data_IF_577276317715
#
_entry.id   IF_577276317715
#
_cell.length_a   1.000
_cell.length_b   1.000
_cell.length_c   1.000
_cell.angle_alpha   90.00
_cell.angle_beta   90.00
_cell.angle_gamma   90.00
#
_symmetry.space_group_name_H-M   'P 1'
#
loop_
_entity.id
_entity.type
_entity.pdbx_description
1 polymer ?
#
# COMPACT_ATOMS: atom_id res chain seq x y z
N UNK A 1 5.26 -28.45 53.14
CA UNK A 1 5.19 -27.27 54.15
C UNK A 1 4.17 -26.65 52.98
N UNK A 2 2.81 -26.78 53.62
CA UNK A 2 1.93 -26.42 52.38
C UNK A 2 1.15 -24.83 52.91
N UNK A 3 1.66 -23.61 52.75
CA UNK A 3 0.65 -22.38 53.09
C UNK A 3 -0.31 -22.06 52.37
N UNK A 4 -1.10 -22.24 52.83
CA UNK A 4 -2.69 -21.50 52.55
C UNK A 4 -2.27 -20.26 53.09
N UNK A 5 -3.39 -19.20 52.01
CA UNK A 5 -3.75 -18.02 51.80
C UNK A 5 -5.09 -18.30 51.84
N UNK A 6 -5.97 -17.11 52.64
CA UNK A 6 -7.28 -17.09 53.36
C UNK A 6 -8.19 -16.39 51.87
N UNK A 7 -9.41 -16.80 51.60
CA UNK A 7 -10.50 -15.81 50.19
C UNK A 7 -10.22 -14.25 50.87
N UNK A 8 -10.95 -13.64 49.83
CA UNK A 8 -11.50 -12.46 49.95
C UNK A 8 -12.91 -12.34 49.09
N UNK A 9 -13.94 -12.15 49.76
CA UNK A 9 -15.08 -12.10 49.43
C UNK A 9 -15.47 -10.88 47.91
N UNK A 10 -15.77 -11.23 46.97
CA UNK A 10 -16.40 -10.28 46.08
C UNK A 10 -17.62 -10.28 46.07
N UNK A 11 -17.49 -8.71 46.64
CA UNK A 11 -18.97 -8.22 46.43
C UNK A 11 -19.46 -7.18 45.58
N UNK A 12 -20.64 -7.93 45.16
CA UNK A 12 -21.63 -7.03 44.04
C UNK A 12 -21.81 -5.84 43.91
N UNK A 13 -21.30 -4.88 42.70
CA UNK A 13 -21.33 -3.60 42.74
C UNK A 13 -22.53 -3.50 41.04
N UNK A 14 -23.47 -3.80 41.42
CA UNK A 14 -24.54 -3.64 40.20
C UNK A 14 -24.94 -2.06 40.59
N UNK A 15 -24.76 -0.95 40.26
CA UNK A 15 -25.05 0.35 40.30
C UNK A 15 -25.94 0.52 39.07
N UNK A 16 -27.17 0.72 39.40
CA UNK A 16 -28.43 0.89 38.32
C UNK A 16 -28.35 2.33 37.79
N UNK A 17 -28.49 2.80 36.54
CA UNK A 17 -28.35 3.74 35.58
C UNK A 17 -29.90 3.45 35.22
N UNK A 18 -30.83 4.59 35.58
CA UNK A 18 -31.64 4.71 35.22
C UNK A 18 -32.10 6.54 35.06
N UNK A 19 -32.55 6.53 33.67
CA UNK A 19 -33.31 7.89 33.45
C UNK A 19 -32.46 9.05 32.92
N UNK A 20 -32.53 9.17 31.11
CA UNK A 20 -32.29 10.36 30.66
C UNK A 20 -33.66 10.35 29.39
N UNK A 21 -34.63 11.33 29.47
CA UNK A 21 -35.45 11.70 28.80
C UNK A 21 -35.22 12.11 27.27
N UNK A 22 -36.29 11.32 26.63
CA UNK A 22 -36.44 11.43 25.27
C UNK A 22 -36.75 12.98 24.69
N UNK A 23 -35.83 13.86 23.88
CA UNK A 23 -36.33 15.47 23.12
C UNK A 23 -36.66 14.91 21.87
N UNK A 24 -37.57 14.53 21.42
CA UNK A 24 -38.28 14.70 20.17
C UNK A 24 -38.12 15.75 19.87
N UNK A 25 -37.56 16.12 18.39
CA UNK A 25 -37.76 17.07 17.35
C UNK A 25 -38.34 16.37 15.81
N UNK A 26 -39.54 16.58 15.77
CA UNK A 26 -40.32 16.24 14.27
C UNK A 26 -39.42 17.89 13.45
N UNK A 27 -38.89 17.41 12.07
CA UNK A 27 -39.13 18.29 11.14
C UNK A 27 -39.62 17.83 10.11
N UNK A 28 -40.75 18.28 9.23
CA UNK A 28 -41.13 18.02 8.09
C UNK A 28 -40.66 19.14 7.17
N UNK A 29 -40.06 18.20 5.90
CA UNK A 29 -39.81 19.70 4.99
C UNK A 29 -40.45 18.49 3.91
N UNK A 30 -41.47 19.54 3.17
CA UNK A 30 -42.63 18.84 2.23
C UNK A 30 -41.69 19.07 0.41
N UNK A 31 -42.14 18.21 0.00
CA UNK A 31 -42.04 18.13 -1.69
C UNK A 31 -43.06 19.47 -1.65
N UNK A 32 -42.47 19.99 -2.74
CA UNK A 32 -43.11 20.57 -4.40
C UNK A 32 -42.74 20.97 -4.69
N UNK A 33 -42.96 20.93 -6.15
CA UNK A 33 -42.91 21.44 -7.51
C UNK A 33 -42.69 22.32 -7.82
N UNK A 34 -41.78 22.44 -9.29
CA UNK A 34 -41.55 24.03 -9.70
C UNK A 34 -41.77 23.20 -11.26
N UNK A 35 -42.74 23.47 -12.10
CA UNK A 35 -43.10 23.48 -13.84
C UNK A 35 -43.38 24.70 -13.92
N UNK A 36 -42.51 25.90 -14.72
CA UNK A 36 -43.57 26.34 -15.82
C UNK A 36 -42.26 26.37 -16.34
N UNK A 37 -42.08 26.27 -17.98
CA UNK A 37 -42.38 27.19 -19.13
C UNK A 37 -41.31 28.65 -19.51
N UNK A 38 -40.33 28.71 -20.28
CA UNK A 38 -40.53 29.48 -21.34
C UNK A 38 -39.59 29.04 -22.20
N UNK A 39 -40.15 29.14 -23.65
CA UNK A 39 -39.32 28.77 -24.66
C UNK A 39 -38.67 30.12 -25.32
N UNK A 40 -37.60 30.12 -25.81
CA UNK A 40 -36.92 31.45 -26.59
C UNK A 40 -35.57 30.13 -27.49
N UNK A 41 -35.79 30.35 -28.54
CA UNK A 41 -35.08 29.48 -29.49
C UNK A 41 -33.14 29.87 -29.27
N UNK A 42 -32.42 28.88 -29.20
CA UNK A 42 -31.13 29.15 -29.82
C UNK A 42 -30.69 27.30 -30.08
N UNK A 43 -30.14 27.64 -31.38
CA UNK A 43 -29.56 26.10 -31.63
C UNK A 43 -28.45 25.95 -30.76
N UNK A 44 -28.80 25.28 -29.78
CA UNK A 44 -27.77 24.67 -28.93
C UNK A 44 -27.29 23.14 -29.61
N UNK A 45 -26.70 22.73 -30.27
CA UNK A 45 -25.77 21.74 -30.71
C UNK A 45 -25.81 20.38 -29.47
N UNK A 46 -26.83 19.88 -29.19
CA UNK A 46 -26.46 18.77 -28.19
C UNK A 46 -25.41 18.15 -28.96
N UNK A 47 -24.18 18.61 -27.68
CA UNK A 47 -22.82 17.26 -28.10
C UNK A 47 -23.76 16.39 -26.82
N UNK A 48 -24.04 15.22 -28.05
CA UNK A 48 -24.60 13.74 -27.14
C UNK A 48 -23.08 13.25 -26.45
N UNK A 49 -23.15 13.06 -25.36
CA UNK A 49 -21.75 12.32 -24.71
C UNK A 49 -21.29 11.77 -25.80
N UNK A 50 -20.11 11.75 -26.41
CA UNK A 50 -19.33 10.84 -27.08
C UNK A 50 -18.98 9.48 -25.94
N UNK A 51 -19.72 8.76 -26.85
CA UNK A 51 -19.97 6.81 -25.90
C UNK A 51 -18.35 6.72 -26.22
N UNK A 52 -17.29 7.12 -25.10
CA UNK A 52 -16.11 6.79 -25.61
C UNK A 52 -16.00 5.42 -25.60
N UNK A 53 -15.74 4.57 -26.59
CA UNK A 53 -15.95 3.57 -27.20
C UNK A 53 -14.17 3.09 -26.87
N UNK A 54 -14.22 2.27 -25.75
CA UNK A 54 -12.49 2.10 -25.15
C UNK A 54 -11.63 1.87 -26.35
N UNK A 55 -10.98 2.51 -26.66
CA UNK A 55 -9.39 2.31 -27.33
C UNK A 55 -8.91 1.07 -27.19
N UNK A 56 -8.71 0.19 -28.49
CA UNK A 56 -7.86 -1.05 -28.61
C UNK A 56 -6.60 -0.73 -27.63
N UNK A 57 -6.04 -1.65 -27.48
CA UNK A 57 -4.38 -1.51 -26.66
C UNK A 57 -3.71 -1.35 -28.04
N UNK A 58 -2.91 -0.14 -28.13
CA UNK A 58 -2.01 0.14 -29.17
C UNK A 58 -1.18 -1.17 -29.43
N UNK A 59 -0.51 -1.07 -30.44
CA UNK A 59 0.71 -2.20 -30.93
C UNK A 59 1.91 -2.18 -30.60
N UNK A 60 2.15 -0.80 -29.90
CA UNK A 60 3.41 -0.42 -29.26
C UNK A 60 2.74 0.77 -28.47
N UNK A 61 3.95 0.61 -27.08
CA UNK A 61 3.62 1.25 -26.13
C UNK A 61 4.59 1.78 -25.32
N UNK A 62 5.16 2.75 -25.30
CA UNK A 62 6.35 3.51 -24.66
C UNK A 62 6.25 3.34 -22.81
N UNK A 63 7.46 2.99 -22.53
CA UNK A 63 7.47 2.52 -20.90
C UNK A 63 8.82 3.55 -20.67
N UNK A 64 8.97 3.85 -19.30
CA UNK A 64 9.83 4.20 -18.89
C UNK A 64 10.37 3.56 -16.97
N UNK A 65 11.25 3.19 -16.74
CA UNK A 65 11.44 2.91 -15.76
C UNK A 65 12.71 3.82 -14.37
N UNK A 66 11.68 3.88 -13.23
CA UNK A 66 12.81 5.06 -12.38
C UNK A 66 13.20 3.99 -11.10
N UNK A 67 14.38 3.33 -10.79
CA UNK A 67 14.56 2.43 -10.24
C UNK A 67 15.31 1.11 -10.78
N UNK A 68 16.40 0.90 -11.01
CA UNK A 68 16.95 -0.24 -12.29
C UNK A 68 17.45 -1.06 -11.05
N UNK A 69 17.34 -1.27 -9.71
CA UNK A 69 17.26 -2.37 -8.88
C UNK A 69 16.59 -3.62 -9.48
N UNK A 70 16.62 -4.90 -8.80
CA UNK A 70 16.34 -5.97 -8.70
C UNK A 70 14.55 -6.03 -8.83
N UNK A 71 13.90 -5.26 -7.79
CA UNK A 71 12.60 -5.27 -8.12
C UNK A 71 12.00 -4.22 -9.31
N UNK A 72 12.97 -3.21 -9.58
CA UNK A 72 12.55 -2.62 -10.89
C UNK A 72 12.92 -3.20 -12.17
N UNK A 73 13.89 -3.94 -12.38
CA UNK A 73 14.42 -4.89 -12.90
C UNK A 73 13.06 -6.05 -13.79
N UNK A 74 12.37 -6.64 -12.72
CA UNK A 74 11.69 -7.68 -12.38
C UNK A 74 10.28 -6.52 -12.64
N UNK A 75 9.51 -5.69 -12.36
CA UNK A 75 8.51 -4.91 -13.14
C UNK A 75 8.54 -4.54 -14.27
N UNK A 76 9.89 -4.12 -14.70
CA UNK A 76 9.89 -4.26 -16.32
C UNK A 76 9.37 -5.15 -17.10
N UNK A 77 10.61 -6.33 -16.90
CA UNK A 77 9.80 -7.48 -17.30
C UNK A 77 8.84 -8.27 -17.42
N UNK A 78 8.21 -8.22 -16.28
CA UNK A 78 6.28 -7.99 -15.96
C UNK A 78 5.68 -7.40 -17.02
N UNK A 79 5.89 -5.61 -16.90
CA UNK A 79 5.66 -5.21 -18.04
C UNK A 79 5.58 -5.42 -19.41
N UNK A 80 6.58 -5.96 -20.12
CA UNK A 80 6.80 -6.16 -21.17
C UNK A 80 5.82 -7.59 -21.60
N UNK A 81 6.26 -8.59 -20.73
CA UNK A 81 5.27 -9.75 -20.74
C UNK A 81 3.60 -9.53 -20.66
N UNK A 82 3.40 -8.41 -20.44
CA UNK A 82 2.19 -8.33 -20.30
C UNK A 82 1.53 -7.77 -21.25
N UNK A 83 2.31 -6.98 -21.96
CA UNK A 83 2.45 -5.90 -23.15
C UNK A 83 1.64 -7.29 -24.32
N UNK A 84 2.69 -8.48 -24.23
CA UNK A 84 2.75 -9.48 -25.28
C UNK A 84 1.10 -10.28 -25.20
N UNK A 85 1.13 -10.08 -23.90
CA UNK A 85 -0.19 -11.50 -23.61
C UNK A 85 -1.44 -10.47 -24.02
N UNK A 86 -1.41 -9.03 -24.48
CA UNK A 86 -2.02 -7.56 -24.84
C UNK A 86 -1.85 -7.66 -26.30
N UNK A 87 -0.99 -8.21 -27.16
CA UNK A 87 -0.61 -8.18 -28.20
C UNK A 87 0.14 -7.23 -28.72
N UNK A 88 0.21 -6.40 -27.97
CA UNK A 88 1.26 -5.54 -27.60
C UNK A 88 2.71 -5.60 -28.09
N UNK A 89 3.78 -4.57 -28.36
CA UNK A 89 4.95 -4.22 -27.96
C UNK A 89 5.28 -3.40 -27.18
N UNK A 90 6.46 -3.51 -26.54
CA UNK A 90 6.91 -2.32 -25.13
C UNK A 90 8.21 -1.77 -25.58
N UNK A 91 8.18 -0.77 -26.28
CA UNK A 91 8.93 0.27 -26.28
C UNK A 91 9.81 0.90 -25.19
N UNK A 92 10.98 0.53 -24.90
CA UNK A 92 11.95 1.05 -22.97
C UNK A 92 12.42 2.30 -23.58
N UNK A 93 11.69 3.38 -23.38
CA UNK A 93 12.28 4.61 -23.91
C UNK A 93 12.94 5.34 -22.65
N UNK A 94 13.45 4.96 -21.59
CA UNK A 94 13.83 5.36 -20.23
C UNK A 94 14.18 4.56 -19.47
N UNK A 95 15.68 5.07 -18.94
CA UNK A 95 15.49 4.39 -17.49
C UNK A 95 16.50 5.12 -16.90
N UNK A 96 16.08 5.00 -15.81
CA UNK A 96 16.69 6.14 -14.33
C UNK A 96 17.06 5.39 -12.91
N UNK A 97 18.55 5.98 -12.55
CA UNK A 97 18.60 5.10 -11.37
C UNK A 97 19.48 6.58 -10.51
N UNK A 98 19.35 6.69 -9.14
CA UNK A 98 20.80 6.76 -8.31
C UNK A 98 21.89 6.69 -8.62
N UNK A 99 21.62 5.70 -9.25
CA UNK A 99 23.49 4.94 -9.03
C UNK A 99 23.66 4.67 -10.44
N UNK A 100 25.02 4.88 -11.51
CA UNK A 100 24.65 4.79 -12.47
C UNK A 100 24.69 3.14 -12.75
N UNK A 101 25.67 2.46 -11.92
CA UNK A 101 26.23 0.96 -12.19
C UNK A 101 25.08 -0.11 -12.05
N UNK A 102 24.02 0.77 -11.34
CA UNK A 102 22.58 -0.20 -11.62
C UNK A 102 21.97 0.35 -12.99
N UNK A 103 22.03 1.45 -13.54
CA UNK A 103 21.41 1.95 -14.36
C UNK A 103 22.14 1.45 -16.01
N UNK A 104 23.28 1.41 -15.94
CA UNK A 104 24.51 0.72 -16.97
C UNK A 104 24.14 -0.47 -17.12
N UNK A 105 23.95 -1.24 -15.66
CA UNK A 105 24.13 -2.62 -15.77
C UNK A 105 22.76 -2.89 -16.72
N UNK A 106 21.13 -2.35 -16.24
CA UNK A 106 19.85 -3.02 -16.96
C UNK A 106 20.11 -2.50 -18.50
N UNK A 107 20.87 -0.86 -18.54
CA UNK A 107 20.90 -0.95 -20.14
C UNK A 107 21.50 -1.92 -20.67
N UNK A 108 22.65 -2.69 -20.36
CA UNK A 108 23.29 -3.76 -21.05
C UNK A 108 22.27 -4.37 -22.05
N UNK A 109 20.53 -5.13 -21.38
CA UNK A 109 19.69 -5.82 -22.08
C UNK A 109 19.32 -4.69 -23.08
N UNK A 110 18.39 -3.18 -22.54
CA UNK A 110 17.96 -2.53 -23.73
C UNK A 110 18.62 -2.09 -24.60
N UNK A 111 20.21 -2.09 -24.47
CA UNK A 111 20.96 -1.03 -25.53
C UNK A 111 20.53 0.51 -25.90
N UNK A 112 19.46 1.23 -24.87
CA UNK A 112 19.10 2.47 -24.79
C UNK A 112 20.55 3.76 -25.41
N UNK A 113 20.02 4.80 -26.01
CA UNK A 113 21.53 5.89 -26.11
C UNK A 113 21.42 6.11 -25.35
N UNK A 114 22.74 6.68 -24.23
CA UNK A 114 22.94 7.83 -23.51
C UNK A 114 22.24 8.96 -23.09
N UNK A 115 22.09 9.42 -23.95
CA UNK A 115 20.59 10.55 -23.85
C UNK A 115 18.77 9.81 -23.08
N UNK A 116 18.76 8.87 -22.96
CA UNK A 116 18.14 7.99 -22.47
C UNK A 116 18.13 7.28 -20.98
N UNK A 117 19.45 7.25 -20.68
CA UNK A 117 19.68 6.82 -19.64
C UNK A 117 20.25 7.48 -18.46
N UNK A 118 19.31 7.85 -17.08
CA UNK A 118 19.70 9.06 -16.61
C UNK A 118 20.26 8.54 -15.23
N UNK A 119 21.12 9.09 -14.73
CA UNK A 119 21.34 9.08 -13.48
C UNK A 119 21.58 10.17 -12.01
N UNK A 120 21.77 9.73 -10.92
CA UNK A 120 21.31 10.72 -9.77
C UNK A 120 19.75 10.67 -9.07
N UNK A 121 19.73 11.54 -8.24
CA UNK A 121 18.60 11.91 -7.02
C UNK A 121 17.38 12.43 -7.94
N UNK A 122 17.41 13.06 -9.23
CA UNK A 122 16.95 13.74 -9.76
C UNK A 122 16.55 13.01 -11.34
N UNK A 123 17.10 11.76 -11.37
CA UNK A 123 17.18 11.84 -12.75
C UNK A 123 15.23 11.65 -13.27
N UNK A 124 14.70 11.26 -12.17
CA UNK A 124 13.00 10.75 -12.79
C UNK A 124 12.41 12.15 -13.15
N UNK A 125 13.03 13.27 -12.98
CA UNK A 125 12.76 14.10 -13.95
C UNK A 125 12.69 14.16 -15.12
N UNK A 126 13.87 13.76 -15.23
CA UNK A 126 14.55 13.74 -16.80
C UNK A 126 13.28 12.83 -18.00
N UNK A 127 13.19 11.65 -16.85
CA UNK A 127 12.13 10.18 -17.13
C UNK A 127 10.54 10.81 -17.46
N UNK A 128 10.32 12.00 -17.20
CA UNK A 128 9.10 13.06 -17.07
C UNK A 128 8.89 13.60 -18.49
N UNK A 129 9.97 13.97 -19.13
CA UNK A 129 10.37 14.75 -20.05
C UNK A 129 10.31 13.94 -21.28
N UNK A 130 10.65 12.57 -21.43
CA UNK A 130 10.50 11.46 -22.19
C UNK A 130 8.92 11.76 -22.77
N UNK A 131 8.79 10.99 -24.19
CA UNK A 131 7.48 10.16 -25.14
C UNK A 131 6.87 8.96 -24.16
N UNK A 132 7.44 8.59 -22.74
CA UNK A 132 6.85 7.18 -22.65
C UNK A 132 5.06 7.82 -22.37
N UNK A 133 4.30 6.61 -22.29
CA UNK A 133 2.88 6.72 -21.87
C UNK A 133 2.96 6.02 -20.15
N UNK A 134 3.75 4.82 -19.99
CA UNK A 134 4.01 4.28 -18.77
C UNK A 134 5.13 5.12 -17.95
N UNK A 135 4.92 5.13 -16.54
CA UNK A 135 6.56 4.95 -15.71
C UNK A 135 6.11 4.05 -14.52
N UNK A 136 6.51 3.05 -14.92
CA UNK A 136 7.39 2.52 -13.75
C UNK A 136 8.10 2.40 -12.70
N UNK A 137 7.48 2.94 -11.49
CA UNK A 137 8.19 3.42 -9.76
C UNK A 137 8.73 2.33 -8.73
N UNK A 138 9.66 2.07 -9.18
CA UNK A 138 10.34 0.46 -8.01
C UNK A 138 11.69 1.60 -7.09
N UNK A 139 11.60 2.79 -7.08
CA UNK A 139 12.99 2.96 -5.95
C UNK A 139 12.26 2.56 -4.75
N UNK A 140 13.46 3.33 -3.53
CA UNK A 140 12.78 3.40 -2.13
C UNK A 140 11.39 3.81 -2.01
N UNK A 141 10.61 3.41 -0.94
CA UNK A 141 9.67 4.10 -0.79
C UNK A 141 8.93 5.53 -0.43
N UNK A 142 10.47 6.35 0.15
CA UNK A 142 10.09 7.55 0.38
C UNK A 142 10.26 8.03 -0.57
N UNK A 143 10.74 7.68 -1.97
CA UNK A 143 11.02 8.77 -2.73
C UNK A 143 9.63 8.63 -3.81
N UNK A 144 8.82 7.31 -3.54
CA UNK A 144 7.80 7.16 -4.47
C UNK A 144 6.17 8.41 -4.42
N UNK A 145 6.45 9.09 -3.18
CA UNK A 145 5.22 10.27 -3.34
C UNK A 145 5.57 11.51 -4.64
N UNK A 146 7.12 11.60 -4.46
CA UNK A 146 7.31 12.45 -5.18
C UNK A 146 7.69 12.55 -6.68
N UNK A 147 8.21 11.24 -7.08
CA UNK A 147 7.94 10.87 -8.20
C UNK A 147 6.53 10.42 -8.86
N UNK A 148 5.57 10.10 -8.29
CA UNK A 148 4.49 9.46 -8.77
C UNK A 148 3.68 11.32 -8.70
N UNK A 149 4.00 12.26 -7.80
CA UNK A 149 3.12 13.08 -8.34
C UNK A 149 4.20 14.08 -9.17
N UNK A 150 5.47 14.10 -9.82
CA UNK A 150 6.20 14.38 -11.42
C UNK A 150 5.26 13.65 -12.38
N UNK A 151 5.30 12.20 -12.27
CA UNK A 151 4.38 11.39 -13.40
C UNK A 151 3.05 11.99 -13.71
N UNK A 152 2.00 12.16 -12.46
CA UNK A 152 0.87 12.63 -12.80
C UNK A 152 0.81 14.07 -13.51
N UNK A 153 1.34 15.09 -13.23
CA UNK A 153 1.94 16.48 -13.40
C UNK A 153 2.04 16.07 -14.87
N UNK A 154 2.95 14.88 -15.47
CA UNK A 154 3.57 14.85 -16.72
C UNK A 154 2.27 14.35 -17.43
N UNK A 155 1.42 13.29 -16.63
CA UNK A 155 0.00 12.91 -17.96
C UNK A 155 0.32 11.72 -17.79
N UNK A 156 1.27 10.93 -17.11
CA UNK A 156 1.69 9.36 -17.57
C UNK A 156 0.67 8.32 -16.35
N UNK A 157 0.58 7.01 -16.70
CA UNK A 157 0.03 6.00 -16.49
C UNK A 157 1.14 5.76 -15.72
N UNK A 158 0.75 4.83 -14.62
CA UNK A 158 1.70 4.55 -13.35
C UNK A 158 1.16 3.24 -12.81
N UNK A 159 2.50 2.43 -12.81
CA UNK A 159 3.08 1.42 -12.05
C UNK A 159 3.99 1.94 -10.84
N UNK A 160 3.08 1.86 -9.37
CA UNK A 160 3.64 2.13 -8.12
C UNK A 160 3.87 1.31 -6.88
N UNK A 161 5.42 0.68 -6.79
CA UNK A 161 5.43 0.01 -5.90
C UNK A 161 5.19 -0.53 -4.57
N UNK A 162 4.69 -1.38 -4.13
CA UNK A 162 4.60 -1.05 -2.16
C UNK A 162 6.02 -1.47 -1.67
N UNK A 163 6.14 -0.67 -0.48
CA UNK A 163 5.14 0.55 0.22
C UNK A 163 4.90 1.74 -0.88
N UNK A 164 3.98 2.51 -0.85
CA UNK A 164 4.07 4.01 -1.69
C UNK A 164 4.90 5.00 -0.51
N UNK A 165 4.46 4.93 0.60
CA UNK A 165 5.00 6.14 1.29
C UNK A 165 5.85 5.43 2.64
N UNK A 166 6.47 6.22 3.58
CA UNK A 166 6.99 5.92 4.30
C UNK A 166 6.57 6.72 5.86
N UNK A 167 5.50 7.33 5.41
CA UNK A 167 5.08 8.14 7.05
C UNK A 167 3.71 8.80 5.94
N UNK A 168 3.07 9.58 7.53
CA UNK A 168 1.81 9.58 7.31
C UNK A 168 1.51 11.10 5.73
N UNK A 169 2.31 11.90 6.09
CA UNK A 169 2.27 13.06 5.32
C UNK A 169 2.41 12.54 3.52
N UNK A 170 3.37 11.63 3.30
CA UNK A 170 3.68 11.04 2.17
C UNK A 170 2.35 10.21 1.61
N UNK A 171 1.86 9.51 2.62
CA UNK A 171 0.81 8.57 2.16
C UNK A 171 -0.21 9.59 1.88
N UNK A 172 -0.75 10.57 2.27
CA UNK A 172 -1.72 11.95 1.88
C UNK A 172 -1.25 12.32 0.49
N UNK A 173 -0.04 12.39 0.98
CA UNK A 173 0.30 13.01 -0.79
C UNK A 173 0.07 11.93 -2.21
N UNK A 174 0.16 10.41 -1.63
CA UNK A 174 -0.10 9.88 -2.84
C UNK A 174 -1.75 9.71 -2.57
N UNK A 175 -2.60 9.82 -1.85
CA UNK A 175 -4.07 10.16 -1.96
C UNK A 175 -4.15 11.66 -2.66
N UNK A 176 -3.94 12.48 -2.08
CA UNK A 176 -4.07 13.46 -3.26
C UNK A 176 -3.64 13.43 -4.74
N UNK A 177 -2.21 12.85 -4.79
CA UNK A 177 -2.33 12.87 -6.13
C UNK A 177 -2.81 11.81 -6.98
N UNK A 178 -3.51 10.80 -6.32
CA UNK A 178 -4.43 9.87 -7.11
C UNK A 178 -5.45 10.54 -7.17
N UNK A 179 -6.19 11.34 -6.62
CA UNK A 179 -7.33 11.77 -6.83
C UNK A 179 -7.06 13.07 -8.26
N UNK A 180 -5.66 13.48 -8.34
CA UNK A 180 -5.22 14.41 -9.68
C UNK A 180 -5.44 13.28 -10.67
N UNK A 181 -4.71 12.06 -10.86
CA UNK A 181 -4.63 11.33 -11.79
C UNK A 181 -5.97 10.77 -12.50
N UNK A 182 -6.87 10.42 -11.64
CA UNK A 182 -8.55 10.32 -11.62
C UNK A 182 -8.74 11.69 -12.64
N UNK A 183 -8.85 12.63 -12.25
CA UNK A 183 -9.40 13.73 -12.84
C UNK A 183 -8.66 13.86 -14.11
N UNK A 184 -7.20 13.40 -14.77
CA UNK A 184 -6.90 13.27 -15.80
C UNK A 184 -7.26 12.03 -16.45
N UNK A 185 -7.94 11.01 -15.62
CA UNK A 185 -7.94 9.73 -16.89
C UNK A 185 -6.60 8.67 -16.98
N UNK A 186 -5.82 8.79 -15.40
CA UNK A 186 -4.64 8.17 -15.65
C UNK A 186 -4.87 6.91 -14.75
N UNK A 187 -4.52 5.75 -15.63
CA UNK A 187 -4.64 4.43 -14.63
C UNK A 187 -3.25 4.40 -13.64
N UNK A 188 -3.41 3.79 -12.81
CA UNK A 188 -2.16 3.57 -11.55
C UNK A 188 -2.49 2.52 -10.98
N UNK A 189 -1.73 1.53 -10.83
CA UNK A 189 -1.86 0.57 -10.26
C UNK A 189 -0.61 0.04 -9.24
N UNK A 190 -1.24 -0.07 -7.99
CA UNK A 190 -0.09 -0.33 -6.89
C UNK A 190 0.79 -1.89 -7.36
N UNK A 191 1.33 -2.58 -6.84
CA UNK A 191 2.18 -3.40 -6.22
C UNK A 191 1.64 -4.11 -5.41
N UNK A 192 0.79 -4.77 -5.84
CA UNK A 192 -0.11 -5.23 -4.13
C UNK A 192 -0.99 -6.41 -5.26
N UNK A 193 0.29 -7.48 -5.87
CA UNK A 193 0.30 -8.82 -6.69
C UNK A 193 -1.03 -9.30 -6.04
N UNK A 194 -1.25 -9.85 -5.05
CA UNK A 194 -2.27 -10.49 -4.06
C UNK A 194 -3.52 -10.36 -4.69
N UNK A 195 -3.98 -9.11 -5.20
CA UNK A 195 -5.29 -7.99 -5.68
C UNK A 195 -5.55 -8.86 -6.85
N UNK A 196 -4.36 -9.65 -7.61
CA UNK A 196 -4.45 -9.60 -8.98
C UNK A 196 -4.25 -11.14 -8.50
N UNK A 197 -4.07 -12.21 -7.78
CA UNK A 197 -4.02 -13.48 -7.68
C UNK A 197 -5.52 -14.31 -7.49
N UNK A 198 -5.96 -15.42 -8.11
CA UNK A 198 -6.42 -15.90 -8.58
C UNK A 198 -7.38 -16.80 -7.11
N UNK A 199 -6.22 -17.09 -6.65
CA UNK A 199 -6.57 -17.29 -4.86
C UNK A 199 -7.55 -17.05 -4.39
N UNK A 200 -6.65 -15.16 -4.20
CA UNK A 200 -6.79 -14.92 -2.93
C UNK A 200 -8.47 -13.88 -3.51
N UNK A 201 -8.81 -13.59 -4.94
CA UNK A 201 -9.90 -13.03 -5.46
C UNK A 201 -10.91 -13.63 -5.51
N UNK A 202 -10.68 -15.22 -5.20
CA UNK A 202 -11.63 -16.64 -5.10
C UNK A 202 -11.91 -16.27 -3.84
N UNK A 203 -11.20 -16.41 -2.69
CA UNK A 203 -11.62 -16.50 -1.17
C UNK A 203 -12.36 -15.02 -0.94
N UNK A 204 -11.92 -13.58 -1.34
CA UNK A 204 -12.66 -12.35 -1.34
C UNK A 204 -14.16 -12.77 -1.99
N UNK A 205 -14.63 -13.44 -3.22
CA UNK A 205 -15.90 -13.48 -3.30
C UNK A 205 -16.66 -14.35 -2.83
N UNK A 206 -16.05 -15.47 -2.43
CA UNK A 206 -16.35 -16.24 -1.27
C UNK A 206 -16.98 -15.46 0.18
N UNK A 207 -16.06 -14.70 0.86
CA UNK A 207 -16.09 -14.33 1.79
C UNK A 207 -17.38 -12.96 1.57
N UNK A 208 -17.58 -12.37 0.29
CA UNK A 208 -18.20 -11.41 -0.47
C UNK A 208 -20.02 -12.09 -0.53
N UNK A 209 -19.95 -13.18 -0.93
CA UNK A 209 -20.89 -13.82 -1.50
C UNK A 209 -21.48 -14.49 0.76
N UNK A 210 -20.95 -14.18 1.48
CA UNK A 210 -21.23 -14.73 2.56
C UNK A 210 -20.81 -16.47 3.13
N UNK A 211 -20.04 -16.85 2.75
CA UNK A 211 -19.64 -18.39 2.87
C UNK A 211 -19.64 -18.84 4.12
N UNK A 212 -18.58 -17.89 4.55
CA UNK A 212 -18.00 -17.93 6.08
C UNK A 212 -18.67 -17.06 7.22
N UNK A 213 -19.96 -16.23 6.61
CA UNK A 213 -20.24 -15.57 7.53
C UNK A 213 -19.86 -14.25 7.88
N UNK A 214 -19.96 -13.41 8.44
CA UNK A 214 -19.78 -11.98 8.54
C UNK A 214 -18.44 -12.32 9.52
N UNK A 215 -17.04 -12.09 8.81
CA UNK A 215 -15.69 -11.91 9.41
C UNK A 215 -15.98 -10.63 11.32
N UNK A 216 -15.34 -11.98 11.94
CA UNK A 216 -15.08 -11.84 13.67
C UNK A 216 -13.62 -11.59 13.89
N UNK A 217 -12.87 -12.00 12.96
CA UNK A 217 -11.41 -11.62 13.00
C UNK A 217 -10.61 -12.45 12.69
N UNK A 218 -8.64 -12.26 12.77
CA UNK A 218 -8.27 -13.06 12.40
C UNK A 218 -6.42 -12.69 12.53
N UNK A 219 -5.87 -13.38 11.65
CA UNK A 219 -4.36 -13.33 12.43
C UNK A 219 -3.49 -12.68 10.76
N UNK A 220 -2.83 -11.65 10.34
CA UNK A 220 -1.92 -11.94 9.61
C UNK A 220 -0.28 -11.93 10.12
N UNK A 221 0.51 -12.79 9.41
CA UNK A 221 1.82 -12.77 9.85
C UNK A 221 2.75 -12.68 8.61
N UNK A 222 3.95 -11.90 8.44
CA UNK A 222 5.07 -12.36 8.14
C UNK A 222 6.67 -12.32 8.71
N UNK A 223 6.39 -13.80 9.09
CA UNK A 223 7.94 -14.25 10.10
C UNK A 223 9.02 -14.63 9.11
N UNK A 224 9.79 -13.94 8.82
CA UNK A 224 10.86 -14.63 7.94
C UNK A 224 12.60 -14.21 8.68
N UNK A 225 13.46 -14.06 7.68
CA UNK A 225 14.94 -12.97 8.08
C UNK A 225 15.06 -11.97 7.66
N UNK A 226 16.14 -11.73 7.96
CA UNK A 226 16.64 -10.29 7.47
C UNK A 226 17.21 -10.71 5.85
N UNK A 227 16.35 -9.89 5.01
CA UNK A 227 16.14 -10.53 3.58
C UNK A 227 18.20 -10.12 2.98
N UNK A 228 18.57 -8.91 3.15
CA UNK A 228 20.02 -8.57 3.54
C UNK A 228 20.57 -7.32 3.86
N UNK A 229 21.85 -7.11 3.91
CA UNK A 229 22.38 -6.02 4.73
C UNK A 229 23.61 -5.99 3.78
N UNK A 230 23.80 -4.59 3.59
CA UNK A 230 25.08 -4.14 2.68
C UNK A 230 25.94 -3.33 3.77
N UNK A 231 27.28 -3.43 4.21
CA UNK A 231 28.02 -3.13 4.70
C UNK A 231 29.15 -2.01 4.09
N UNK A 232 28.88 -0.62 4.72
CA UNK A 232 29.74 0.23 4.40
C UNK A 232 31.10 0.30 3.76
N UNK A 233 30.91 1.15 2.27
CA UNK A 233 32.39 1.15 1.75
C UNK A 233 33.26 1.90 2.40
N UNK A 234 34.57 2.02 2.24
CA UNK A 234 35.73 2.85 2.49
C UNK A 234 35.57 4.36 1.63
N UNK A 235 35.15 5.39 2.32
CA UNK A 235 34.85 6.70 1.50
C UNK A 235 33.22 6.72 1.15
N UNK A 236 32.62 6.10 0.97
CA UNK A 236 30.92 5.98 0.71
C UNK A 236 30.31 7.13 1.43
N UNK A 237 29.43 8.34 0.97
CA UNK A 237 28.58 9.20 1.34
C UNK A 237 27.66 8.53 2.46
N UNK A 238 27.45 9.22 2.96
CA UNK A 238 25.75 8.75 4.01
C UNK A 238 24.84 8.48 3.00
N UNK A 239 24.40 9.24 1.90
CA UNK A 239 23.41 9.15 1.09
C UNK A 239 23.41 7.62 0.47
N UNK A 240 24.72 7.71 -0.34
CA UNK A 240 24.63 6.21 -0.96
C UNK A 240 24.77 5.22 -0.40
N UNK A 241 25.55 5.16 1.04
CA UNK A 241 25.33 4.11 2.06
C UNK A 241 23.86 3.82 2.65
N UNK A 242 23.02 4.68 2.66
CA UNK A 242 21.67 4.76 2.99
C UNK A 242 20.82 4.40 2.36
N UNK A 243 20.78 5.43 0.90
CA UNK A 243 20.17 4.27 -0.55
C UNK A 243 20.49 2.92 -1.00
N UNK A 244 22.12 2.67 -0.54
CA UNK A 244 22.48 1.43 -1.44
C UNK A 244 21.79 0.49 -0.17
N UNK A 245 21.72 0.47 1.37
CA UNK A 245 21.18 -0.02 1.82
C UNK A 245 19.32 0.17 2.62
N UNK A 246 18.92 0.39 1.40
CA UNK A 246 17.43 1.61 2.14
C UNK A 246 16.88 0.54 3.01
N UNK A 247 16.52 -0.46 2.54
CA UNK A 247 15.88 -1.66 3.54
C UNK A 247 16.23 -1.52 5.19
N UNK A 248 17.26 -1.47 5.67
CA UNK A 248 17.55 -1.43 6.86
C UNK A 248 17.65 0.57 7.49
N UNK A 249 16.60 0.94 6.76
CA UNK A 249 16.68 2.55 7.51
C UNK A 249 14.89 3.10 7.34
N UNK A 250 14.76 3.07 8.54
CA UNK A 250 13.07 3.42 8.55
C UNK A 250 12.62 4.69 7.93
N UNK A 251 13.91 5.58 7.21
CA UNK A 251 13.39 6.85 6.48
C UNK A 251 13.38 6.44 5.10
N UNK A 252 13.91 5.48 4.88
CA UNK A 252 13.56 4.73 3.33
C UNK A 252 12.28 3.98 2.99
N UNK A 253 12.56 2.46 3.87
CA UNK A 253 11.87 1.50 3.82
C UNK A 253 10.31 2.00 4.68
N UNK A 254 10.49 2.73 5.63
CA UNK A 254 9.03 2.62 6.76
C UNK A 254 9.79 1.77 7.70
N UNK A 255 10.31 1.01 7.43
CA UNK A 255 10.43 -0.39 8.81
C UNK A 255 9.85 -1.36 8.02
N UNK A 256 10.01 -2.91 8.51
CA UNK A 256 9.46 -4.17 7.82
C UNK A 256 8.27 -4.50 7.75
N UNK A 257 7.38 -3.56 8.64
CA UNK A 257 6.08 -3.79 9.41
C UNK A 257 5.49 -2.77 8.08
N UNK A 258 6.05 -2.01 7.53
CA UNK A 258 5.67 -1.02 6.15
C UNK A 258 6.04 -1.76 5.14
N UNK A 259 7.37 -2.02 5.19
CA UNK A 259 7.90 -3.07 3.41
C UNK A 259 7.37 -3.75 3.55
N UNK A 260 7.32 -5.03 4.27
CA UNK A 260 7.63 -6.49 4.02
C UNK A 260 5.81 -6.65 4.23
N UNK A 261 5.32 -6.59 5.58
CA UNK A 261 3.98 -6.82 6.12
C UNK A 261 3.24 -6.17 5.42
N UNK A 262 2.91 -5.02 4.89
CA UNK A 262 1.91 -4.61 4.17
C UNK A 262 1.42 -5.22 3.01
N UNK A 263 1.81 -6.44 2.63
CA UNK A 263 0.74 -7.21 1.73
C UNK A 263 -0.24 -7.87 2.47
N UNK A 264 0.22 -8.42 3.68
CA UNK A 264 -0.75 -9.04 4.41
C UNK A 264 -2.11 -8.46 5.19
N UNK A 265 -1.63 -7.24 5.69
CA UNK A 265 -2.63 -6.00 6.24
C UNK A 265 -3.60 -5.54 5.07
N UNK A 266 -2.92 -5.20 3.94
CA UNK A 266 -3.61 -5.03 2.64
C UNK A 266 -4.98 -6.05 2.53
N UNK A 267 -4.10 -7.67 2.33
CA UNK A 267 -5.28 -8.37 2.26
C UNK A 267 -6.24 -8.40 3.60
N UNK A 268 -6.17 -7.93 4.94
CA UNK A 268 -7.20 -7.75 5.89
C UNK A 268 -8.06 -6.46 5.42
N UNK A 269 -7.51 -5.45 5.04
CA UNK A 269 -8.27 -3.99 5.09
C UNK A 269 -9.17 -4.58 3.75
N UNK A 270 -8.59 -5.03 2.57
CA UNK A 270 -9.59 -5.82 1.78
C UNK A 270 -10.53 -6.71 1.82
N UNK A 271 -10.38 -7.51 2.57
CA UNK A 271 -11.29 -9.04 3.15
C UNK A 271 -11.96 -8.11 3.92
N UNK A 272 -12.27 -6.80 4.60
CA UNK A 272 -12.87 -6.45 5.73
C UNK A 272 -13.80 -5.34 4.87
N UNK A 273 -13.12 -5.37 4.17
CA UNK A 273 -13.73 -4.16 2.79
C UNK A 273 -13.60 -2.04 3.69
N UNK A 274 -12.64 -2.40 4.76
CA UNK A 274 -12.77 -1.26 5.59
C UNK A 274 -11.06 -1.40 5.88
N UNK A 275 -10.78 0.00 6.45
CA UNK A 275 -9.38 0.41 7.60
C UNK A 275 -10.17 0.42 9.29
N UNK A 276 -8.69 0.07 9.89
CA UNK A 276 -8.67 -0.31 11.01
C UNK A 276 -9.41 1.27 11.64
N UNK A 277 -9.71 1.41 12.63
CA UNK A 277 -10.24 2.53 13.69
C UNK A 277 -9.18 2.88 14.34
N UNK A 278 -8.41 1.99 15.06
CA UNK A 278 -7.10 2.40 15.55
C UNK A 278 -6.47 0.59 15.81
N UNK A 279 -4.66 1.25 16.47
CA UNK A 279 -3.71 -0.02 16.67
C UNK A 279 -3.32 0.24 18.13
N UNK A 280 -3.50 -0.61 18.77
CA UNK A 280 -1.99 -1.05 19.77
C UNK A 280 -1.22 -2.04 19.61
N UNK A 281 0.23 -1.58 19.27
CA UNK A 281 1.03 -2.40 18.98
C UNK A 281 2.78 -2.30 20.25
N UNK A 282 3.64 -3.62 19.57
CA UNK A 282 4.46 -3.83 20.60
C UNK A 282 5.28 -3.73 19.41
N UNK A 283 6.70 -4.16 19.78
CA UNK A 283 7.88 -4.31 18.93
C UNK A 283 9.42 -4.04 19.62
N UNK A 284 10.11 -4.54 19.16
CA UNK A 284 11.71 -4.21 19.67
C UNK A 284 12.70 -4.17 18.48
N UNK A 285 13.91 -4.15 18.96
CA UNK A 285 15.31 -4.19 18.09
C UNK A 285 15.85 -5.52 19.20
N UNK A 286 16.18 -6.32 19.00
CA UNK A 286 16.93 -7.48 19.66
C UNK A 286 18.13 -8.15 18.78
N UNK A 287 17.97 -7.78 17.41
CA UNK A 287 19.47 -8.51 17.21
C UNK A 287 20.09 -7.85 15.94
N UNK A 288 19.46 -6.85 15.20
CA UNK A 288 19.90 -5.87 14.29
C UNK A 288 20.93 -4.85 14.40
N UNK A 289 21.74 -4.85 13.98
CA UNK A 289 22.94 -4.26 14.21
C UNK A 289 23.37 -2.94 13.23
N UNK A 290 22.31 -3.29 11.86
CA UNK A 290 22.63 -2.33 10.84
C UNK A 290 21.24 -1.45 10.64
N UNK A 291 21.39 -0.46 10.30
CA UNK A 291 20.37 0.72 10.33
C UNK A 291 19.52 0.65 11.67
N UNK A 292 18.28 1.40 11.77
CA UNK A 292 17.58 1.55 12.38
C UNK A 292 16.06 0.95 12.88
N UNK A 293 15.79 0.29 12.33
CA UNK A 293 14.70 -0.35 12.36
C UNK A 293 14.53 -1.63 13.77
N UNK A 294 13.37 -1.76 14.26
CA UNK A 294 12.95 -3.02 15.05
C UNK A 294 12.98 -4.28 14.03
N UNK A 295 13.10 -5.26 15.05
CA UNK A 295 13.55 -6.45 14.25
C UNK A 295 12.03 -7.58 14.32
N UNK A 296 11.18 -6.71 15.44
CA UNK A 296 10.15 -7.87 15.27
C UNK A 296 8.79 -6.72 15.90
N UNK A 297 7.72 -6.80 15.69
CA UNK A 297 6.21 -6.02 15.57
C UNK A 297 5.10 -7.26 15.91
N UNK A 298 4.62 -6.63 16.86
CA UNK A 298 3.04 -7.64 17.62
C UNK A 298 2.42 -6.19 17.72
N UNK A 299 0.77 -5.91 16.77
CA UNK A 299 -0.13 -5.19 16.97
C UNK A 299 -1.50 -5.65 16.22
N UNK A 300 -2.16 -5.34 17.86
CA UNK A 300 -3.54 -5.76 17.82
C UNK A 300 -4.29 -4.33 16.59
N UNK A 301 -5.14 -4.85 15.86
CA UNK A 301 -5.88 -3.67 14.95
C UNK A 301 -7.50 -3.66 15.60
N UNK A 302 -7.69 -2.80 15.57
CA UNK A 302 -9.45 -2.80 15.98
C UNK A 302 -10.22 -2.00 14.51
N UNK A 303 -10.91 -3.40 14.05
CA UNK A 303 -11.13 -2.71 12.88
C UNK A 303 -12.89 -2.03 13.33
N UNK A 304 -13.26 -2.17 14.31
CA UNK A 304 -14.66 -1.45 15.12
C UNK A 304 -15.67 -3.07 15.23
N UNK A 305 -16.32 -2.48 15.62
CA UNK A 305 -17.69 -3.56 15.97
C UNK A 305 -17.11 -5.25 16.64
N UNK A 306 -16.10 -5.33 16.97
CA UNK A 306 -15.40 -5.91 18.32
C UNK A 306 -14.68 -7.07 17.44
N UNK A 307 -14.26 -6.71 16.15
CA UNK A 307 -13.43 -7.05 15.42
C UNK A 307 -12.38 -7.06 14.98
N UNK A 308 -10.76 -7.71 15.39
CA UNK A 308 -9.56 -7.32 15.80
C UNK A 308 -9.25 -8.35 14.60
N UNK A 309 -7.92 -7.71 14.11
CA UNK A 309 -6.44 -8.24 13.88
C UNK A 309 -5.47 -8.50 14.15
N UNK A 310 -4.97 -9.66 14.86
CA UNK A 310 -3.74 -9.41 15.63
C UNK A 310 -2.86 -9.68 14.09
N UNK A 311 -1.33 -8.88 14.43
CA UNK A 311 -0.93 -8.65 13.04
C UNK A 311 0.51 -9.03 13.84
N UNK A 312 1.19 -9.70 13.31
CA UNK A 312 2.92 -10.40 14.08
C UNK A 312 3.58 -10.47 12.30
N UNK A 313 4.91 -9.49 12.60
CA UNK A 313 5.73 -9.54 11.84
C UNK A 313 6.93 -9.94 12.82
N UNK A 314 8.26 -10.16 11.75
CA UNK A 314 9.61 -10.43 12.26
C UNK A 314 10.58 -10.90 11.26
N UNK A 315 11.85 -9.74 11.78
CA UNK A 315 13.40 -10.52 10.71
C UNK A 315 14.20 -11.07 11.62
N UNK A 316 14.37 -11.91 11.98
CA UNK A 316 15.47 -12.58 12.52
C UNK A 316 15.80 -14.09 11.97
N UNK A 317 17.10 -13.91 11.71
CA UNK A 317 17.65 -15.38 11.15
C UNK A 317 17.55 -16.39 12.12
N UNK A 318 17.74 -17.64 11.45
CA UNK A 318 17.30 -18.26 12.53
C UNK A 318 15.97 -18.92 13.83
N UNK A 319 14.87 -18.89 12.93
CA UNK A 319 13.37 -18.80 13.49
C UNK A 319 12.56 -19.29 12.95
N UNK A 320 11.98 -19.70 13.23
CA UNK A 320 10.50 -20.54 12.25
C UNK A 320 9.79 -19.08 11.17
N UNK A 321 9.33 -19.41 9.97
CA UNK A 321 9.29 -18.76 9.46
C UNK A 321 7.60 -18.69 8.79
N UNK A 322 6.78 -18.09 8.77
CA UNK A 322 5.40 -18.07 8.74
C UNK A 322 4.88 -16.87 7.56
N UNK A 323 4.58 -16.67 6.86
CA UNK A 323 3.55 -16.04 5.88
C UNK A 323 2.18 -15.99 5.52
N UNK A 324 1.17 -15.21 5.70
CA UNK A 324 -0.06 -15.53 5.17
C UNK A 324 -0.95 -15.04 6.07
N UNK A 325 -2.37 -15.53 6.27
CA UNK A 325 -3.58 -14.64 6.38
C UNK A 325 -4.45 -16.09 7.21
N UNK A 326 -5.20 -15.78 7.69
CA UNK A 326 -6.29 -17.12 8.46
C UNK A 326 -7.32 -15.88 9.04
N UNK A 327 -8.79 -15.78 8.93
CA UNK A 327 -9.96 -15.27 9.04
C UNK A 327 -10.47 -16.44 9.58
N UNK A 328 -11.37 -15.72 10.49
CA UNK A 328 -12.48 -16.42 11.59
C UNK A 328 -13.72 -15.03 10.91
N UNK A 329 -14.79 -16.03 10.42
CA UNK A 329 -16.37 -15.29 10.10
C UNK A 329 -16.92 -16.33 11.25
N UNK A 330 -18.38 -15.83 11.49
CA UNK A 330 -19.40 -16.27 12.28
C UNK A 330 -20.05 -17.75 12.14
N UNK A 331 -19.91 -18.33 10.42
CA UNK A 331 -20.02 -19.40 10.36
C UNK A 331 -18.96 -20.10 9.66
N UNK A 332 -17.85 -19.91 9.88
CA UNK A 332 -16.33 -20.51 9.70
C UNK A 332 -15.32 -19.94 9.46
N UNK A 333 -13.97 -20.41 8.33
CA UNK A 333 -12.96 -19.50 8.50
C UNK A 333 -12.20 -19.73 7.13
N UNK A 334 -11.14 -19.29 6.87
CA UNK A 334 -10.56 -19.26 5.48
C UNK A 334 -9.26 -18.71 6.11
N UNK A 335 -8.02 -19.28 4.95
CA UNK A 335 -6.85 -18.46 4.77
C UNK A 335 -7.17 -17.62 3.81
N UNK A 336 -6.45 -16.55 3.59
CA UNK A 336 -6.12 -15.60 2.52
C UNK A 336 -6.20 -16.18 1.30
N UNK A 337 -5.34 -17.07 1.15
CA UNK A 337 -5.62 -17.98 0.03
C UNK A 337 -5.89 -19.21 0.35
N UNK A 338 -5.78 -19.94 -0.67
CA UNK A 338 -6.18 -21.42 -0.49
C UNK A 338 -7.64 -22.03 -0.14
N UNK A 339 -7.55 -22.62 1.27
CA UNK A 339 -8.94 -23.48 1.66
C UNK A 339 -9.95 -22.39 2.38
N UNK A 340 -10.77 -22.79 2.36
CA UNK A 340 -12.21 -22.28 3.09
C UNK A 340 -13.12 -23.02 3.96
N UNK A 341 -12.97 -23.04 4.69
CA UNK A 341 -13.69 -24.06 5.79
C UNK A 341 -15.40 -23.63 6.41
N UNK A 342 -16.39 -23.82 5.60
CA UNK A 342 -17.51 -23.36 5.64
C UNK A 342 -17.93 -24.09 6.48
N UNK A 343 -19.80 -24.00 7.58
CA UNK A 343 -20.02 -24.33 8.35
C UNK A 343 -20.25 -25.75 7.50
N UNK A 344 -20.30 -27.03 8.40
CA UNK A 344 -20.80 -28.22 8.41
C UNK A 344 -22.30 -28.45 7.54
N UNK A 345 -22.46 -28.49 6.43
CA UNK A 345 -23.91 -28.72 5.23
C UNK A 345 -23.91 -27.78 4.26
N UNK A 346 -23.23 -26.03 4.61
CA UNK A 346 -23.81 -25.57 3.71
C UNK A 346 -23.11 -25.78 2.94
N UNK A 347 -23.73 -25.14 1.81
CA UNK A 347 -23.24 -25.60 -0.03
C UNK A 347 -23.21 -24.53 -0.84
N UNK A 348 -22.13 -23.75 -1.21
CA UNK A 348 -21.84 -22.76 -1.86
C UNK A 348 -21.01 -23.58 -3.14
N UNK A 349 -21.15 -22.32 -4.33
CA UNK A 349 -20.09 -22.50 -5.95
C UNK A 349 -18.97 -21.74 -5.59
N UNK A 350 -18.30 -22.16 -5.68
CA UNK A 350 -16.80 -22.05 -6.03
C UNK A 350 -16.84 -20.70 -7.28
N UNK A 351 -16.46 -19.85 -7.05
CA UNK A 351 -16.14 -18.62 -8.61
C UNK A 351 -15.60 -19.09 -9.43
N UNK A 352 -15.34 -19.14 -10.41
CA UNK A 352 -14.21 -19.08 -11.61
C UNK A 352 -13.48 -18.05 -12.06
N UNK A 353 -12.82 -17.50 -11.57
CA UNK A 353 -11.35 -16.67 -11.65
C UNK A 353 -10.68 -16.75 -12.98
N UNK A 354 -11.19 -16.08 -14.07
CA UNK A 354 -10.61 -15.78 -15.09
C UNK A 354 -9.65 -14.93 -15.30
N UNK A 355 -8.16 -15.15 -15.43
CA UNK A 355 -7.44 -13.92 -15.50
C UNK A 355 -6.66 -14.67 -16.89
N UNK A 356 -5.73 -13.71 -17.13
CA UNK A 356 -4.74 -13.54 -18.64
C UNK A 356 -3.49 -14.64 -18.04
N UNK A 357 -3.42 -14.71 -16.82
CA UNK A 357 -1.76 -15.45 -16.58
C UNK A 357 -2.18 -15.63 -15.29
N UNK A 358 -1.06 -16.96 -15.05
CA UNK A 358 -1.57 -17.25 -13.46
C UNK A 358 -0.25 -16.31 -12.64
N UNK A 359 0.57 -15.82 -13.34
CA UNK A 359 1.42 -14.72 -12.38
C UNK A 359 0.94 -13.74 -12.29
N UNK A 360 0.29 -13.30 -10.75
CA UNK A 360 -0.49 -12.24 -10.63
C UNK A 360 0.56 -10.93 -10.63
N UNK A 361 2.12 -10.98 -10.49
CA UNK A 361 3.12 -10.08 -11.02
C UNK A 361 2.79 -9.46 -12.11
N UNK A 362 2.50 -10.22 -13.58
CA UNK A 362 2.23 -10.24 -14.65
C UNK A 362 1.42 -9.57 -14.89
N UNK A 363 -0.15 -10.30 -14.12
CA UNK A 363 -1.54 -10.26 -14.04
C UNK A 363 -1.84 -8.20 -13.64
N UNK A 364 -1.21 -8.13 -12.81
CA UNK A 364 -1.24 -6.24 -12.41
C UNK A 364 -0.79 -5.24 -13.35
N UNK A 365 -0.05 -5.84 -14.25
CA UNK A 365 0.60 -4.69 -15.49
C UNK A 365 -0.26 -5.67 -16.50
N UNK A 366 -1.04 -6.41 -16.37
CA UNK A 366 -1.81 -6.41 -17.54
C UNK A 366 -3.32 -5.72 -17.35
N UNK A 367 -3.68 -5.72 -15.97
CA UNK A 367 -4.64 -4.90 -15.50
C UNK A 367 -4.46 -3.01 -15.59
N UNK A 368 -3.37 -3.17 -15.11
CA UNK A 368 -2.60 -1.28 -15.52
C UNK A 368 -3.25 -0.66 -16.88
N UNK A 369 -2.13 -1.83 -18.13
CA UNK A 369 -2.26 -1.34 -19.25
C UNK A 369 -3.87 -1.74 -19.89
N UNK A 370 -4.43 -2.59 -19.21
CA UNK A 370 -5.96 -2.77 -20.25
C UNK A 370 -7.10 -1.46 -19.79
N UNK A 371 -6.85 -0.91 -18.44
CA UNK A 371 -6.99 -0.21 -17.86
C UNK A 371 -6.99 1.09 -18.63
N UNK A 372 -5.96 1.37 -18.86
CA UNK A 372 -5.35 2.41 -19.40
C UNK A 372 -6.57 2.76 -21.07
N UNK A 373 -6.84 1.87 -21.58
CA UNK A 373 -7.26 1.92 -23.21
C UNK A 373 -8.82 1.30 -22.89
N UNK A 374 -9.44 0.94 -22.25
CA UNK A 374 -10.57 0.40 -22.28
C UNK A 374 -11.71 1.68 -21.78
N UNK A 375 -11.06 2.74 -21.41
CA UNK A 375 -11.91 3.81 -20.88
C UNK A 375 -12.29 3.56 -19.28
N UNK A 376 -12.04 2.85 -18.30
CA UNK A 376 -12.24 2.60 -17.32
C UNK A 376 -10.97 3.19 -16.27
N UNK A 377 -9.99 3.83 -16.05
CA UNK A 377 -8.67 3.85 -15.64
C UNK A 377 -8.38 2.69 -14.21
N UNK A 378 -8.05 1.80 -13.77
CA UNK A 378 -7.82 1.65 -12.57
C UNK A 378 -7.03 2.94 -11.60
N UNK A 379 -7.26 2.68 -10.59
CA UNK A 379 -7.02 3.90 -9.25
C UNK A 379 -6.79 3.27 -8.08
N UNK A 380 -5.63 2.92 -7.78
CA UNK A 380 -5.80 2.21 -6.90
C UNK A 380 -4.65 3.34 -5.75
N UNK A 381 -4.50 4.33 -5.82
CA UNK A 381 -3.43 5.19 -5.41
C UNK A 381 -4.31 5.62 -3.26
N UNK A 382 -5.40 5.10 -3.78
CA UNK A 382 -5.93 5.88 -2.14
C UNK A 382 -5.94 4.84 -1.29
N UNK A 383 -6.17 3.54 -1.61
CA UNK A 383 -6.64 1.95 -1.11
C UNK A 383 -5.00 1.60 -0.58
N UNK A 384 -4.17 1.65 -1.46
CA UNK A 384 -2.75 1.54 -0.93
C UNK A 384 -2.06 2.69 -0.11
N UNK A 385 -2.44 3.79 -0.42
CA UNK A 385 -1.71 4.96 0.89
C UNK A 385 -2.88 5.26 2.10
N UNK A 386 -4.07 4.27 2.24
CA UNK A 386 -4.91 3.64 3.20
C UNK A 386 -4.04 2.85 3.93
N UNK A 387 -3.80 1.66 3.25
CA UNK A 387 -3.20 0.27 3.46
C UNK A 387 -1.53 0.67 4.66
N UNK A 388 -1.44 1.56 3.72
CA UNK A 388 0.15 2.31 3.97
C UNK A 388 0.21 2.83 5.46
N UNK A 389 -1.27 3.62 5.34
CA UNK A 389 -1.59 4.86 6.91
C UNK A 389 -1.86 3.33 7.71
N UNK A 390 -2.36 2.32 7.73
CA UNK A 390 -2.68 1.54 8.80
C UNK A 390 -1.27 0.28 9.29
N UNK A 391 -0.72 0.44 8.24
CA UNK A 391 1.13 -0.33 8.62
C UNK A 391 1.66 0.79 9.49
N UNK A 392 1.68 1.96 9.31
CA UNK A 392 2.35 3.16 9.55
C UNK A 392 1.89 3.39 10.69
N UNK A 393 0.54 3.41 10.96
CA UNK A 393 -0.14 3.43 13.01
C UNK A 393 0.04 2.08 13.45
N UNK A 394 0.19 0.74 13.07
CA UNK A 394 1.01 -0.27 13.81
C UNK A 394 2.57 0.00 14.55
N UNK A 395 3.34 0.72 13.50
CA UNK A 395 4.83 1.22 13.67
C UNK A 395 4.42 2.26 14.52
N UNK A 396 4.20 3.38 14.81
CA UNK A 396 3.78 4.71 15.51
C UNK A 396 3.27 3.87 16.69
N UNK A 397 2.35 3.14 16.72
CA UNK A 397 2.02 2.41 18.31
C UNK A 397 2.74 1.62 18.64
N UNK A 398 3.89 1.18 17.92
CA UNK A 398 4.88 -0.06 18.93
C UNK A 398 5.78 0.64 19.16
N UNK A 399 6.46 1.79 18.37
CA UNK A 399 7.28 2.89 18.60
C UNK A 399 6.96 3.59 19.94
N UNK A 400 5.72 3.69 20.35
CA UNK A 400 5.44 5.14 21.31
C UNK A 400 4.81 4.65 22.56
N UNK A 401 4.31 3.05 22.34
CA UNK A 401 3.69 2.08 23.63
C UNK A 401 2.46 2.92 23.58
N UNK A 402 1.61 3.75 22.70
CA UNK A 402 0.37 3.94 22.78
C UNK A 402 -0.69 3.92 21.78
N UNK A 403 -1.90 4.02 22.50
CA UNK A 403 -3.02 3.38 21.30
C UNK A 403 -3.32 4.68 20.49
N UNK A 404 -3.03 4.57 18.92
CA UNK A 404 -3.34 5.51 17.56
C UNK A 404 -4.29 5.08 16.90
N UNK A 405 -5.12 5.63 16.88
CA UNK A 405 -6.61 6.17 16.03
C UNK A 405 -5.71 6.54 14.72
N UNK A 406 -6.47 5.75 13.45
CA UNK A 406 -6.46 6.17 12.46
C UNK A 406 -6.64 7.55 11.61
N UNK A 407 -7.90 7.98 11.70
CA UNK A 407 -7.91 9.16 11.55
C UNK A 407 -7.02 9.79 12.21
N UNK A 408 -6.40 9.94 13.51
CA UNK A 408 -4.96 10.78 13.41
C UNK A 408 -3.82 10.93 12.69
N UNK A 409 -3.95 9.88 11.71
CA UNK A 409 -3.04 10.07 10.55
C UNK A 409 -3.83 10.70 9.30
N UNK A 410 -4.78 10.32 8.70
CA UNK A 410 -5.71 10.87 7.72
C UNK A 410 -6.09 12.17 8.14
N UNK A 411 -7.14 12.25 9.32
CA UNK A 411 -7.90 13.57 9.20
C UNK A 411 -7.57 14.85 10.19
N UNK A 412 -7.11 14.24 11.49
CA UNK A 412 -6.64 15.22 12.70
C UNK A 412 -5.59 15.84 12.30
N UNK A 413 -5.75 17.42 11.65
CA UNK A 413 -4.51 18.00 11.36
C UNK A 413 -3.69 17.80 12.87
N UNK A 414 -4.69 18.49 13.71
CA UNK A 414 -3.70 18.39 15.32
C UNK A 414 -3.04 17.40 15.82
N UNK A 415 -2.99 16.68 15.40
CA UNK A 415 -2.87 15.12 15.79
C UNK A 415 -1.13 15.30 15.47
N UNK A 416 -0.70 14.86 16.67
CA UNK A 416 1.06 14.81 16.62
C UNK A 416 1.58 14.16 15.13
N UNK A 417 0.81 12.67 15.34
CA UNK A 417 0.98 12.01 14.27
C UNK A 417 0.78 12.34 13.19
N UNK A 418 -0.32 12.98 12.81
CA UNK A 418 -0.84 14.01 11.35
C UNK A 418 0.06 14.43 10.59
N UNK A 419 1.34 15.15 11.33
CA UNK A 419 2.61 15.79 10.40
C UNK A 419 3.67 15.01 10.65
N UNK A 420 4.00 13.96 11.17
CA UNK A 420 5.01 12.70 11.22
C UNK A 420 6.07 13.00 10.09
N UNK A 421 6.90 13.22 9.87
CA UNK A 421 7.35 12.94 8.59
C UNK A 421 8.79 12.43 9.23
N UNK A 422 9.78 11.86 8.00
CA UNK A 422 10.23 11.22 7.87
C UNK A 422 11.87 11.55 8.12
N UNK A 423 12.79 11.56 9.07
CA UNK A 423 14.12 13.07 9.39
C UNK A 423 15.28 12.87 8.24
N UNK A 424 14.92 12.30 7.44
CA UNK A 424 15.34 12.34 5.63
C UNK A 424 14.46 12.13 4.75
N UNK A 425 14.31 13.08 4.01
CA UNK A 425 13.33 12.79 2.77
C UNK A 425 13.81 12.70 1.29
N UNK A 426 13.54 12.98 0.30
CA UNK A 426 13.49 13.02 -0.92
C UNK A 426 14.61 13.78 -1.57
N UNK A 427 14.38 15.18 -1.12
CA UNK A 427 15.12 16.43 -1.01
C UNK A 427 16.74 16.94 -0.32
N UNK A 428 16.95 15.75 0.44
CA UNK A 428 17.82 15.63 1.16
C UNK A 428 19.16 14.96 0.16
N UNK A 429 18.63 13.83 -0.58
CA UNK A 429 19.40 13.09 -1.33
C UNK A 429 19.88 13.87 -2.48
N UNK A 430 18.75 14.64 -2.77
CA UNK A 430 19.36 15.84 -4.09
C UNK A 430 19.79 16.51 -3.92
N UNK A 431 20.06 17.13 -2.76
CA UNK A 431 20.82 18.09 -2.12
C UNK A 431 21.84 17.81 -1.85
N UNK A 432 22.00 16.70 -1.36
CA UNK A 432 23.51 16.26 -0.32
C UNK A 432 23.42 16.49 0.90
N UNK A 433 21.98 16.84 1.45
CA UNK A 433 21.93 16.98 2.57
C UNK A 433 22.36 15.94 3.61
N UNK A 434 22.00 14.50 2.89
CA UNK A 434 21.66 13.38 3.88
C UNK A 434 22.79 13.07 4.82
N UNK A 435 22.52 12.84 6.77
CA UNK A 435 22.87 12.50 7.33
C UNK A 435 22.71 11.29 7.91
N UNK A 436 23.29 9.92 8.19
CA UNK A 436 23.01 8.78 9.15
C UNK A 436 22.33 9.48 10.24
N UNK A 437 21.19 8.89 10.18
CA UNK A 437 19.85 8.77 11.73
C UNK A 437 20.94 8.42 12.80
N UNK A 438 20.97 9.20 13.94
CA UNK A 438 21.93 8.95 14.97
C UNK A 438 21.18 8.39 16.41
N UNK A 439 20.00 7.57 16.30
CA UNK A 439 19.42 6.67 17.50
C UNK A 439 18.77 5.96 16.45
N UNK A 440 18.52 4.96 17.02
CA UNK A 440 17.82 3.90 16.79
C UNK A 440 16.86 4.26 17.90
N UNK A 441 15.25 3.98 17.08
CA UNK A 441 13.93 3.93 18.44
C UNK A 441 14.05 3.10 19.23
N UNK A 442 14.01 4.09 20.46
CA UNK A 442 13.58 3.31 21.80
C UNK A 442 12.61 2.11 22.57
N UNK A 443 13.15 1.09 23.25
CA UNK A 443 11.64 0.79 23.41
C UNK A 443 11.14 1.52 24.44
N UNK A 444 9.60 1.49 23.97
CA UNK A 444 8.62 2.35 24.65
C UNK A 444 8.57 2.04 26.69
N UNK A 445 8.52 2.90 27.58
CA UNK A 445 8.54 2.42 28.85
C UNK A 445 9.95 2.82 29.73
N UNK A 446 11.02 2.62 28.91
CA UNK A 446 12.65 3.12 29.30
C UNK A 446 12.25 4.03 29.64
N UNK A 447 12.54 4.84 31.05
CA UNK A 447 12.99 5.87 31.49
C UNK A 447 14.89 6.53 31.03
#
# INVERSE_FOLDING_TARGET
MVLSLPGLAVENLCGRWAGAQSVGMENPILRRDFVSTLAIGGLALAAAPAVLRGQSVPSKIKVALIGCGGRGTGALGQFIAACKILGAEAEVVALADAFEDRAKRLNETYKLPANQVFVGYDAYQKVMATDCAFVLMATPPAFRPVHFAAAVAAGKHCFVEKPVAVDPVGARAIIATGEEAKKKGLAVVAGTQRRHDASYMKNKALIDAGVIGELRGGVVQWNGTVPWVRRRAKGESDADYMNRNWLNFTELSGDHIVEQHIHNVDVAIWFLGRTPVSALGFGGRARRDTGNMFDFFSVDYDFGDGVRIHSQCRQITGTSGRVGEFFTGAEGSCFGAGKVFAKVGKKYQTPDIKLDTHDSMVQEHVDLIRSAFNGKPLNDARQIAETNLAVILGRISAYTGELIKFDDLLKHEKSPSYNLQASVGPLDFEKGTVQLPAEVPQIPGKA
#
